data_IF_204025326816
#
_entry.id   IF_204025326816
#
_cell.length_a   1.000
_cell.length_b   1.000
_cell.length_c   1.000
_cell.angle_alpha   90.00
_cell.angle_beta   90.00
_cell.angle_gamma   90.00
#
_symmetry.space_group_name_H-M   'P 1'
#
loop_
_entity.id
_entity.type
_entity.pdbx_description
1 polymer ?
#
# COMPACT_ATOMS: atom_id res chain seq x y z
N UNK A 1 -7.94 -12.87 -11.42
CA UNK A 1 -7.13 -12.23 -11.01
C UNK A 1 -5.35 -13.10 -11.20
N UNK A 2 -5.65 -13.93 -10.82
CA UNK A 2 -4.47 -15.38 -10.66
C UNK A 2 -3.93 -15.52 -11.93
N UNK A 3 -4.47 -15.29 -13.19
CA UNK A 3 -4.23 -15.60 -14.26
C UNK A 3 -3.28 -14.55 -14.89
N UNK A 4 -3.79 -13.15 -14.94
CA UNK A 4 -2.97 -12.11 -15.29
C UNK A 4 -1.88 -11.98 -14.26
N UNK A 5 -1.79 -11.36 -13.13
CA UNK A 5 -0.34 -12.05 -12.51
C UNK A 5 0.44 -13.53 -13.42
N UNK A 6 -0.17 -14.15 -13.09
CA UNK A 6 1.28 -15.50 -13.66
C UNK A 6 1.29 -15.66 -15.13
N UNK A 7 0.37 -15.29 -15.93
CA UNK A 7 0.43 -15.56 -17.28
C UNK A 7 0.94 -14.41 -18.61
N UNK A 8 0.36 -13.19 -17.27
CA UNK A 8 0.45 -11.67 -18.49
C UNK A 8 1.83 -10.98 -18.31
N UNK A 9 2.18 -11.17 -16.78
CA UNK A 9 2.87 -10.78 -15.85
C UNK A 9 4.25 -11.41 -15.59
N UNK A 10 3.88 -12.46 -15.48
CA UNK A 10 5.16 -13.77 -15.34
C UNK A 10 5.44 -13.64 -14.01
N UNK A 11 4.11 -13.41 -13.04
CA UNK A 11 4.70 -12.76 -11.70
C UNK A 11 4.73 -13.95 -10.55
N UNK A 12 4.92 -14.42 -9.80
CA UNK A 12 4.03 -15.32 -8.54
C UNK A 12 3.12 -14.83 -7.92
N UNK A 13 2.32 -15.38 -7.93
CA UNK A 13 0.88 -14.79 -7.38
C UNK A 13 1.33 -14.95 -5.47
N UNK A 14 0.79 -14.10 -5.06
CA UNK A 14 0.44 -13.63 -3.68
C UNK A 14 -1.13 -13.45 -3.43
N UNK A 15 -1.45 -13.52 -2.93
CA UNK A 15 -2.78 -12.84 -1.80
C UNK A 15 -3.13 -11.34 -1.65
N UNK A 16 -3.93 -10.87 -2.89
CA UNK A 16 -3.18 -9.39 -2.90
C UNK A 16 -3.86 -8.60 -1.56
N UNK A 17 -4.78 -8.77 -0.94
CA UNK A 17 -5.07 -8.28 0.22
C UNK A 17 -4.06 -8.37 1.40
N UNK A 18 -3.55 -9.08 2.21
CA UNK A 18 -2.46 -9.01 2.90
C UNK A 18 -1.55 -8.12 2.38
N UNK A 19 -1.12 -8.58 1.20
CA UNK A 19 -0.16 -7.85 0.78
C UNK A 19 0.09 -6.13 0.43
N UNK A 20 -0.76 -5.93 0.20
CA UNK A 20 -1.59 -4.79 0.05
C UNK A 20 -1.48 -3.85 1.26
N UNK A 21 -1.89 -4.30 2.37
CA UNK A 21 -2.17 -3.55 3.53
C UNK A 21 -1.00 -3.36 4.16
N UNK A 22 0.30 -4.47 3.72
CA UNK A 22 1.79 -4.52 4.50
C UNK A 22 2.21 -3.15 3.76
N UNK A 23 1.97 -3.74 2.73
CA UNK A 23 3.15 -2.34 1.24
C UNK A 23 2.10 -0.72 1.96
N UNK A 24 0.89 -0.77 2.01
CA UNK A 24 0.55 0.77 2.57
C UNK A 24 1.32 1.42 3.64
N UNK A 25 1.19 0.34 4.71
CA UNK A 25 1.90 0.54 6.35
C UNK A 25 3.24 0.68 6.13
N UNK A 26 4.03 -0.50 5.56
CA UNK A 26 5.29 0.32 5.06
C UNK A 26 5.63 1.65 4.45
N UNK A 27 4.60 1.58 3.20
CA UNK A 27 5.21 2.83 2.89
C UNK A 27 4.74 4.06 3.74
N UNK A 28 3.79 4.12 4.71
CA UNK A 28 3.39 5.37 5.83
C UNK A 28 4.43 5.00 7.35
N UNK A 29 4.65 3.81 7.45
CA UNK A 29 6.22 3.82 8.24
C UNK A 29 7.35 4.54 7.49
N UNK A 30 7.78 4.94 6.32
CA UNK A 30 8.68 5.20 5.63
C UNK A 30 8.61 6.82 5.31
N UNK A 31 7.43 7.74 5.15
CA UNK A 31 6.93 8.66 5.26
C UNK A 31 7.03 9.17 6.72
N UNK A 32 6.88 8.41 7.63
CA UNK A 32 6.69 9.00 9.28
C UNK A 32 8.15 8.93 9.74
N UNK A 33 9.07 7.99 8.67
CA UNK A 33 10.12 8.03 9.16
C UNK A 33 11.25 9.66 9.01
N UNK A 34 10.70 9.70 7.79
CA UNK A 34 11.38 10.72 6.72
C UNK A 34 11.20 12.28 7.72
N UNK A 35 9.48 12.45 7.91
CA UNK A 35 8.90 13.36 8.81
C UNK A 35 9.77 13.81 10.16
N UNK A 36 9.54 12.44 10.93
CA UNK A 36 10.07 12.46 12.44
C UNK A 36 12.08 12.29 12.54
N UNK A 37 12.55 12.57 11.56
CA UNK A 37 13.94 12.11 11.24
C UNK A 37 14.18 10.86 11.81
N UNK A 38 13.39 9.68 12.41
CA UNK A 38 13.60 8.53 12.21
C UNK A 38 14.26 7.55 11.69
N UNK A 39 14.73 6.37 11.72
CA UNK A 39 15.28 5.70 11.40
C UNK A 39 14.17 4.48 10.86
N UNK A 40 14.37 4.15 9.43
CA UNK A 40 13.12 2.98 8.80
C UNK A 40 13.60 1.86 9.46
N UNK A 41 12.90 1.41 9.88
CA UNK A 41 12.80 -0.09 10.41
C UNK A 41 11.23 -0.39 10.42
N UNK A 42 10.71 -1.22 9.37
CA UNK A 42 9.34 -1.89 9.50
C UNK A 42 10.00 -3.18 8.47
N UNK A 43 8.98 -4.17 9.56
CA UNK A 43 8.80 -5.70 9.51
C UNK A 43 7.31 -6.15 9.21
N UNK A 44 6.89 -7.16 8.11
CA UNK A 44 6.04 -7.33 8.06
C UNK A 44 5.80 -8.57 7.20
N UNK A 45 4.45 -9.69 7.03
CA UNK A 45 4.78 -11.21 6.67
C UNK A 45 5.26 -10.87 5.07
N UNK A 46 5.15 -9.76 4.30
CA UNK A 46 5.62 -9.72 3.32
C UNK A 46 6.34 -8.51 2.55
N UNK A 47 7.15 -7.64 3.42
CA UNK A 47 8.04 -6.68 3.35
C UNK A 47 8.44 -6.49 4.64
N UNK A 48 10.31 -6.31 4.31
CA UNK A 48 11.08 -5.65 5.17
C UNK A 48 11.91 -4.29 4.73
N UNK A 49 11.79 -3.14 5.28
CA UNK A 49 12.11 -2.06 5.04
C UNK A 49 13.09 -1.73 6.27
N UNK A 50 14.16 -2.02 5.91
CA UNK A 50 15.40 -1.64 7.01
C UNK A 50 16.90 -0.21 7.01
N UNK A 51 16.72 -0.11 5.52
CA UNK A 51 17.71 0.97 4.76
C UNK A 51 17.39 2.03 3.85
N UNK A 52 17.79 3.08 4.97
CA UNK A 52 17.48 4.24 3.73
C UNK A 52 18.64 5.43 4.30
N UNK A 53 19.72 5.23 3.20
CA UNK A 53 20.70 5.94 2.66
C UNK A 53 19.74 7.97 2.87
N UNK A 54 21.12 8.49 3.21
CA UNK A 54 20.52 9.73 3.61
C UNK A 54 20.45 10.83 2.17
N UNK A 55 20.77 10.08 1.00
CA UNK A 55 20.60 10.64 -0.48
C UNK A 55 19.31 10.40 -0.78
N UNK A 56 18.79 8.82 -0.19
CA UNK A 56 17.24 9.04 -0.59
C UNK A 56 15.99 9.56 0.64
N UNK A 57 16.41 10.42 1.11
CA UNK A 57 15.60 11.00 2.12
C UNK A 57 15.38 12.17 1.83
N UNK A 58 14.05 12.49 1.34
CA UNK A 58 13.43 13.92 1.24
C UNK A 58 13.45 14.92 2.12
N UNK A 59 13.07 14.79 3.36
CA UNK A 59 13.00 15.06 4.74
C UNK A 59 11.54 15.24 4.54
N UNK A 60 11.14 16.39 6.08
CA UNK A 60 10.23 16.28 6.35
C UNK A 60 9.67 17.28 5.11
N UNK A 61 8.32 17.32 5.30
CA UNK A 61 7.29 18.42 4.34
C UNK A 61 6.05 19.55 5.62
N UNK A 62 5.84 20.40 5.32
CA UNK A 62 5.21 21.70 6.13
C UNK A 62 3.34 20.36 5.71
N UNK A 63 2.89 19.65 5.01
CA UNK A 63 1.63 18.86 5.21
C UNK A 63 2.15 17.67 4.91
N UNK A 64 2.47 17.04 5.96
CA UNK A 64 2.67 15.12 6.22
C UNK A 64 1.72 14.35 5.48
N UNK A 65 0.50 14.66 6.64
CA UNK A 65 -0.63 14.32 6.15
C UNK A 65 -1.47 13.66 4.63
N UNK A 66 -0.28 12.58 4.21
CA UNK A 66 -0.96 12.19 2.60
C UNK A 66 -1.83 11.53 2.47
N UNK A 67 -2.81 11.79 1.76
CA UNK A 67 -4.11 11.01 1.70
C UNK A 67 -3.90 9.43 0.88
N UNK A 68 -4.20 8.44 0.87
CA UNK A 68 -4.07 7.07 0.21
C UNK A 68 -5.22 6.76 0.21
N UNK A 69 -5.46 6.36 -1.24
CA UNK A 69 -6.55 5.74 -1.75
C UNK A 69 -6.47 4.26 -2.85
N UNK A 70 -6.98 3.74 -2.40
CA UNK A 70 -6.67 2.30 -3.58
C UNK A 70 -8.26 1.92 -4.29
N UNK A 71 -7.94 1.89 -5.26
CA UNK A 71 -9.02 0.67 -6.33
C UNK A 71 -9.25 -0.70 -5.59
N UNK A 72 -10.33 -0.63 -5.26
CA UNK A 72 -10.68 -2.21 -4.24
C UNK A 72 -11.62 -2.69 -5.12
N UNK A 73 -11.61 -4.29 -5.27
CA UNK A 73 -13.10 -4.86 -5.98
C UNK A 73 -12.96 -5.74 -4.75
N UNK A 74 -14.32 -6.55 -4.42
CA UNK A 74 -14.66 -7.56 -3.28
C UNK A 74 -14.24 -7.20 -2.08
N UNK A 75 -15.36 -7.72 -0.87
CA UNK A 75 -15.00 -7.52 0.74
C UNK A 75 -13.84 -7.54 0.84
N UNK A 76 -12.73 -8.02 0.44
CA UNK A 76 -11.38 -8.22 1.31
C UNK A 76 -10.65 -7.02 0.98
N UNK A 77 -10.55 -6.55 -0.26
CA UNK A 77 -10.15 -5.39 -0.82
C UNK A 77 -10.62 -4.20 -0.16
N UNK A 78 -11.60 -4.18 0.06
CA UNK A 78 -12.85 -2.91 0.67
C UNK A 78 -11.90 -2.92 1.84
N UNK A 79 -12.06 -4.11 2.46
CA UNK A 79 -11.98 -4.05 4.04
C UNK A 79 -10.43 -3.38 4.73
N UNK A 80 -9.36 -3.83 3.58
CA UNK A 80 -8.08 -2.85 3.62
C UNK A 80 -8.02 -2.20 3.27
N UNK A 81 -9.32 -1.45 2.34
CA UNK A 81 -9.39 0.27 2.12
C UNK A 81 -9.73 0.84 3.18
N UNK A 82 -10.56 0.37 3.99
CA UNK A 82 -11.20 0.74 5.50
C UNK A 82 -10.43 0.72 6.47
N UNK A 83 -9.46 -0.23 6.45
CA UNK A 83 -8.36 -0.54 7.93
C UNK A 83 -7.09 0.81 7.69
N UNK A 84 -6.60 0.94 6.11
CA UNK A 84 -5.38 1.35 5.83
C UNK A 84 -5.16 2.87 5.11
N UNK A 85 -6.67 3.17 4.47
CA UNK A 85 -6.58 4.41 3.55
C UNK A 85 -7.64 4.92 4.10
N UNK A 86 -7.50 6.02 3.21
CA UNK A 86 -8.38 7.31 2.99
C UNK A 86 -9.53 7.22 2.51
N UNK A 87 -9.48 6.54 1.26
CA UNK A 87 -10.92 5.92 1.01
C UNK A 87 -10.35 5.12 -0.05
N UNK A 88 -11.61 4.44 -1.31
CA UNK A 88 -11.62 3.68 -2.38
C UNK A 88 -11.95 4.77 -3.60
N UNK A 89 -11.32 4.54 -4.51
CA UNK A 89 -11.43 4.78 -5.86
C UNK A 89 -12.37 4.06 -6.46
N UNK A 90 -13.44 3.98 -6.85
CA UNK A 90 -14.30 2.79 -7.65
C UNK A 90 -14.08 3.25 -9.22
N UNK A 91 -13.69 1.92 -9.73
CA UNK A 91 -13.46 1.88 -11.34
C UNK A 91 -15.00 3.09 -11.69
N UNK A 92 -15.16 3.10 -12.90
CA UNK A 92 -16.14 3.32 -13.86
C UNK A 92 -16.78 2.33 -14.76
N UNK A 93 -16.34 1.18 -14.15
CA UNK A 93 -17.19 0.24 -14.70
C UNK A 93 -17.48 -0.92 -13.48
N UNK A 94 -18.09 -0.17 -12.40
CA UNK A 94 -18.13 -0.88 -11.16
C UNK A 94 -19.52 -0.86 -11.44
N UNK A 95 -20.46 -2.06 -10.81
CA UNK A 95 -21.70 -2.38 -10.13
C UNK A 95 -22.12 -2.89 -9.42
N UNK A 96 -23.08 -2.88 -8.37
CA UNK A 96 -23.50 -3.32 -7.40
C UNK A 96 -23.03 -4.84 -7.03
N UNK A 97 -23.15 -5.18 -8.04
CA UNK A 97 -22.25 -6.94 -7.68
C UNK A 97 -20.90 -6.98 -7.50
N UNK A 98 -20.00 -6.11 -7.73
CA UNK A 98 -18.46 -6.27 -7.78
C UNK A 98 -18.06 -5.03 -6.52
N UNK A 99 -18.84 -4.34 -6.38
CA UNK A 99 -18.59 -3.22 -5.25
C UNK A 99 -19.86 -3.02 -4.19
#
# INVERSE_FOLDING_TARGET
>A
MKGHIVRRFGMNWTPPAPRMRDYINGMKHIWNAWQTKTPVDYTSENFTFNLMPPFFNPGPIDHPDIKVYISAVNTNMLGVAGEVCDGVLVHGFSTHKYT
#
